data_IF_421749594164
#
_entry.id   IF_421749594164
#
_cell.length_a   1.000
_cell.length_b   1.000
_cell.length_c   1.000
_cell.angle_alpha   90.00
_cell.angle_beta   90.00
_cell.angle_gamma   90.00
#
_symmetry.space_group_name_H-M   'P 1'
#
loop_
_entity.id
_entity.type
_entity.pdbx_description
1 polymer ?
#
# COMPACT_ATOMS: atom_id res chain seq x y z
N UNK A 1 -19.97 -7.50 16.34
CA UNK A 1 -19.31 -6.99 15.86
C UNK A 1 -17.87 -7.67 15.27
N UNK A 2 -17.13 -6.77 14.79
CA UNK A 2 -16.05 -7.36 14.00
C UNK A 2 -15.26 -8.30 14.25
N UNK A 3 -15.38 -9.97 13.34
CA UNK A 3 -14.49 -10.79 14.08
C UNK A 3 -12.76 -9.94 14.33
N UNK A 4 -12.68 -11.30 15.53
CA UNK A 4 -10.93 -10.37 15.69
C UNK A 4 -9.87 -10.84 14.92
N UNK A 5 -10.41 -12.34 14.02
CA UNK A 5 -9.91 -12.60 12.71
C UNK A 5 -9.50 -11.94 11.95
N UNK A 6 -10.52 -11.07 11.51
CA UNK A 6 -11.01 -10.36 10.29
C UNK A 6 -9.83 -8.47 10.79
N UNK A 7 -9.90 -8.64 11.75
CA UNK A 7 -9.07 -7.07 12.15
C UNK A 7 -7.28 -7.99 11.94
N UNK A 8 -6.98 -8.75 12.59
CA UNK A 8 -5.57 -9.46 12.61
C UNK A 8 -5.12 -9.58 11.44
N UNK A 9 -6.30 -9.94 10.10
CA UNK A 9 -5.97 -9.78 9.07
C UNK A 9 -5.55 -8.12 8.20
N UNK A 10 -6.42 -7.60 8.66
CA UNK A 10 -6.26 -6.07 8.15
C UNK A 10 -4.57 -5.60 8.86
N UNK A 11 -4.64 -5.64 10.38
CA UNK A 11 -3.23 -5.21 10.83
C UNK A 11 -2.03 -6.02 9.81
N UNK A 12 -1.96 -7.03 10.04
CA UNK A 12 -0.91 -8.08 9.53
C UNK A 12 -0.76 -7.51 7.56
N UNK A 13 -1.70 -7.16 7.07
CA UNK A 13 -1.88 -6.78 5.80
C UNK A 13 -1.12 -5.30 5.65
N UNK A 14 -1.11 -4.70 6.41
CA UNK A 14 -0.92 -3.44 7.01
C UNK A 14 0.77 -3.40 6.74
N UNK A 15 0.99 -4.09 7.96
CA UNK A 15 2.59 -4.49 8.18
C UNK A 15 3.46 -5.05 6.86
N UNK A 16 2.77 -5.29 5.92
CA UNK A 16 3.14 -6.18 4.93
C UNK A 16 3.48 -4.97 4.03
N UNK A 17 2.54 -4.14 3.97
CA UNK A 17 2.83 -2.40 2.97
C UNK A 17 3.23 -1.73 3.30
N UNK A 18 3.55 -1.66 4.45
CA UNK A 18 4.98 -0.43 5.45
C UNK A 18 5.87 -1.23 4.95
N UNK A 19 6.07 -2.75 5.28
CA UNK A 19 7.61 -3.10 5.06
C UNK A 19 8.31 -3.12 3.95
N UNK A 20 6.98 -3.17 2.75
CA UNK A 20 7.24 -2.92 0.89
C UNK A 20 7.61 -2.01 0.68
N UNK A 21 6.92 -0.76 1.10
CA UNK A 21 7.40 0.58 1.09
C UNK A 21 8.77 1.39 1.68
N UNK A 22 9.50 1.11 2.67
CA UNK A 22 10.55 0.68 3.28
C UNK A 22 11.36 0.79 2.20
N UNK A 23 11.07 -0.79 2.36
CA UNK A 23 12.59 -1.74 1.28
C UNK A 23 12.29 -1.23 -0.62
N UNK A 24 11.35 -0.51 -0.75
CA UNK A 24 11.50 -0.09 -2.54
C UNK A 24 11.73 1.09 -2.28
N UNK A 25 11.00 2.19 -0.84
CA UNK A 25 11.54 3.18 -1.09
C UNK A 25 11.20 4.09 -2.79
N UNK A 26 9.58 3.89 -3.44
CA UNK A 26 9.05 3.90 -4.53
C UNK A 26 8.96 5.58 -4.31
N UNK A 27 8.90 6.47 -3.55
CA UNK A 27 9.03 7.91 -3.27
C UNK A 27 10.31 8.55 -2.74
N UNK A 28 11.61 7.74 -2.72
CA UNK A 28 12.94 8.08 -2.68
C UNK A 28 12.50 9.09 -1.26
N UNK A 29 11.92 8.96 -0.04
CA UNK A 29 11.66 8.94 0.91
C UNK A 29 12.15 8.83 2.76
N UNK A 30 12.97 7.65 2.26
CA UNK A 30 13.76 7.05 2.63
C UNK A 30 15.17 7.64 3.32
N UNK A 31 15.80 8.38 2.36
CA UNK A 31 16.85 9.21 2.39
C UNK A 31 17.11 10.26 3.42
N UNK A 32 17.18 10.08 4.68
CA UNK A 32 17.68 10.76 5.93
C UNK A 32 16.39 10.70 7.34
N UNK A 33 15.34 10.47 6.34
CA UNK A 33 14.06 10.47 7.87
C UNK A 33 13.40 8.67 7.99
N UNK A 34 13.35 8.57 9.22
CA UNK A 34 13.15 7.13 9.76
C UNK A 34 11.44 6.74 9.18
N UNK A 35 11.24 5.40 9.37
CA UNK A 35 10.45 3.86 9.14
C UNK A 35 8.62 4.29 9.05
N UNK A 36 8.80 5.85 10.01
CA UNK A 36 7.11 6.26 10.14
C UNK A 36 6.42 7.15 8.88
N UNK A 37 7.28 7.64 8.09
CA UNK A 37 6.73 8.67 6.82
C UNK A 37 6.19 7.71 5.82
N UNK A 38 5.94 6.45 5.69
CA UNK A 38 5.28 5.70 4.81
C UNK A 38 3.69 5.28 5.79
N UNK A 39 3.61 5.27 6.98
CA UNK A 39 1.95 4.78 7.65
C UNK A 39 0.99 5.24 6.66
N UNK A 40 0.93 6.43 6.29
CA UNK A 40 -0.57 7.27 5.30
C UNK A 40 -0.32 6.82 4.41
N UNK A 41 0.95 6.44 3.53
CA UNK A 41 0.65 5.79 1.86
C UNK A 41 0.26 4.51 2.79
N UNK A 42 0.65 3.49 3.38
CA UNK A 42 0.55 2.18 3.56
C UNK A 42 -1.21 2.38 3.98
N UNK A 43 -1.58 3.06 4.63
CA UNK A 43 -2.85 3.01 5.06
C UNK A 43 -4.12 3.19 3.34
N UNK A 44 -3.56 4.81 2.87
CA UNK A 44 -4.15 4.69 1.48
C UNK A 44 -3.95 3.86 0.54
N UNK A 45 -3.05 2.71 0.39
CA UNK A 45 -3.23 1.54 -0.35
C UNK A 45 -3.67 0.42 0.05
N UNK A 46 -3.58 0.16 1.36
CA UNK A 46 -4.94 -0.47 1.76
C UNK A 46 -6.52 -0.40 1.77
N UNK A 47 -6.26 0.84 1.61
CA UNK A 47 -7.87 0.91 1.35
C UNK A 47 -8.27 0.89 -0.20
N UNK A 48 -6.99 1.40 -0.64
CA UNK A 48 -7.45 1.33 -2.19
C UNK A 48 -7.45 -0.54 -2.62
N UNK A 49 -6.41 -1.29 -2.05
CA UNK A 49 -7.11 -2.60 -2.72
C UNK A 49 -8.25 -3.68 -1.47
N UNK A 50 -8.91 -2.94 -0.61
CA UNK A 50 -10.09 -3.48 -0.27
C UNK A 50 -11.28 -2.90 -0.89
N UNK A 51 -10.99 -1.48 -1.96
CA UNK A 51 -12.32 -1.46 -2.59
C UNK A 51 -12.18 -1.70 -4.33
N UNK A 52 -10.84 -1.70 -4.74
CA UNK A 52 -10.82 -2.44 -6.12
C UNK A 52 -10.59 -3.75 -6.34
N UNK A 53 -11.00 -3.93 -7.09
CA UNK A 53 -11.45 -5.86 -7.94
C UNK A 53 -10.76 -6.31 -8.78
N UNK A 54 -10.25 -5.02 -9.42
CA UNK A 54 -9.18 -5.15 -10.83
C UNK A 54 -8.06 -4.54 -10.30
N UNK A 55 -6.79 -5.23 -10.84
CA UNK A 55 -5.54 -5.38 -11.16
C UNK A 55 -5.27 -3.96 -11.51
N UNK A 56 -5.34 -3.70 -12.63
CA UNK A 56 -5.05 -2.39 -12.98
C UNK A 56 -5.78 -1.57 -12.29
N UNK A 57 -6.73 -1.39 -11.86
CA UNK A 57 -7.15 -0.45 -11.22
C UNK A 57 -6.54 0.05 -9.72
N UNK A 58 -5.99 -1.13 -9.02
CA UNK A 58 -5.34 -0.81 -7.70
C UNK A 58 -4.21 -0.19 -8.08
N UNK A 59 -2.87 -0.68 -9.20
CA UNK A 59 -2.01 0.33 -9.30
C UNK A 59 -2.28 1.83 -10.12
N UNK A 60 -3.23 2.38 -11.03
CA UNK A 60 -3.34 3.16 -11.63
C UNK A 60 -3.74 4.13 -10.49
N UNK A 61 -5.07 3.57 -9.29
CA UNK A 61 -4.92 4.41 -8.00
C UNK A 61 -4.13 4.43 -6.77
N UNK A 62 -3.23 3.33 -6.91
CA UNK A 62 -1.89 3.54 -5.99
C UNK A 62 -0.95 4.97 -6.42
N UNK A 63 -1.00 4.91 -7.74
CA UNK A 63 -0.28 6.08 -8.69
C UNK A 63 -0.95 7.52 -8.50
N UNK A 64 -2.75 7.06 -7.79
CA UNK A 64 -2.59 8.59 -8.45
C UNK A 64 -2.45 9.06 -6.62
N UNK A 65 -2.83 8.20 -5.62
CA UNK A 65 -2.71 8.88 -4.21
C UNK A 65 -1.51 9.20 -4.06
N UNK A 66 -0.49 8.59 -4.29
CA UNK A 66 1.01 9.37 -4.26
C UNK A 66 1.22 10.46 -5.02
N UNK A 67 0.60 10.87 -6.20
CA UNK A 67 0.59 11.69 -6.59
C UNK A 67 -0.11 12.97 -6.48
N UNK A 68 -1.42 12.75 -5.59
CA UNK A 68 -1.80 14.02 -4.91
C UNK A 68 -1.35 13.95 -3.45
N UNK A 69 -0.56 13.29 -2.84
CA UNK A 69 -0.34 13.48 -1.49
C UNK A 69 1.21 14.09 -1.91
N UNK A 70 2.35 13.42 -2.98
CA UNK A 70 3.70 13.71 -2.51
C UNK A 70 4.25 14.19 -3.67
N UNK A 71 3.16 14.11 -4.38
CA UNK A 71 3.55 14.57 -6.64
C UNK A 71 4.70 13.79 -7.00
N UNK A 72 4.19 12.62 -6.48
CA UNK A 72 5.05 11.58 -7.11
C UNK A 72 4.54 10.53 -8.06
N UNK A 73 4.88 10.58 -9.39
CA UNK A 73 3.98 9.25 -10.49
C UNK A 73 4.85 7.98 -10.72
N UNK A 74 3.36 7.34 -11.01
CA UNK A 74 4.12 6.27 -11.35
C UNK A 74 4.51 5.13 -10.47
N UNK A 75 4.01 5.29 -8.95
CA UNK A 75 4.39 4.79 -8.10
C UNK A 75 3.31 3.24 -8.03
N UNK A 76 2.24 3.18 -8.15
CA UNK A 76 1.94 1.74 -8.54
C UNK A 76 2.29 0.98 -9.70
N UNK A 77 3.23 1.72 -11.15
CA UNK A 77 4.32 0.33 -11.78
C UNK A 77 5.26 0.00 -11.19
N UNK A 78 5.26 0.47 -9.68
CA UNK A 78 6.75 0.39 -8.84
C UNK A 78 6.54 -1.00 -8.21
N UNK A 79 5.62 -0.60 -7.40
CA UNK A 79 5.37 -1.48 -6.51
C UNK A 79 3.79 -2.25 -6.45
N UNK A 80 2.72 -2.38 -8.05
CA UNK A 80 1.36 -2.75 -8.30
C UNK A 80 1.67 -4.11 -7.87
N UNK A 81 2.69 -4.76 -8.20
CA UNK A 81 2.31 -6.00 -8.45
C UNK A 81 2.70 -7.01 -7.36
N UNK A 82 3.51 -6.56 -6.61
CA UNK A 82 3.46 -6.74 -4.49
C UNK A 82 3.02 -6.23 -4.08
N UNK A 83 1.99 -5.26 -4.20
CA UNK A 83 0.60 -5.04 -3.61
C UNK A 83 -0.50 -5.93 -3.84
N UNK A 84 -0.63 -6.33 -5.23
CA UNK A 84 -1.40 -7.18 -5.65
C UNK A 84 -1.08 -8.89 -4.95
N UNK A 85 -0.50 -8.87 -4.96
CA UNK A 85 0.12 -10.38 -3.92
C UNK A 85 0.20 -10.49 -2.93
N UNK A 86 0.24 -9.21 -2.18
CA UNK A 86 -0.69 -9.30 -1.12
C UNK A 86 -1.69 -9.25 -0.35
N UNK A 87 -2.10 -8.48 -1.45
CA UNK A 87 -4.27 -8.47 -1.53
C UNK A 87 -4.39 -9.40 -1.77
N UNK A 88 -3.79 -11.01 -2.98
CA UNK A 88 -4.02 -12.32 -2.79
C UNK A 88 -4.20 -13.15 -1.40
N UNK A 89 -2.65 -12.95 -1.28
CA UNK A 89 -2.44 -13.25 0.20
C UNK A 89 -3.49 -13.30 1.16
N UNK A 90 -4.03 -12.57 1.34
CA UNK A 90 -4.89 -11.70 2.58
C UNK A 90 -6.24 -12.10 2.44
N UNK A 91 -6.88 -12.74 0.95
CA UNK A 91 -8.14 -12.87 0.23
C UNK A 91 -9.05 -11.25 0.54
N UNK A 92 -8.39 -10.29 -0.03
CA UNK A 92 -8.99 -8.62 0.18
C UNK A 92 -9.66 -8.32 -1.07
#
# INVERSE_FOLDING_TARGET
MPNDQDKQKYINCLAEITALLIKTDPAGLMHGCPEDEYDPEACRILITITKFKLKEEVFREISRDFKDSLQISNVGQIIGDEVWKIKEKYKL
#
